data_IF_999683213905
#
_entry.id   IF_999683213905
#
_cell.length_a   1.000
_cell.length_b   1.000
_cell.length_c   1.000
_cell.angle_alpha   90.00
_cell.angle_beta   90.00
_cell.angle_gamma   90.00
#
_symmetry.space_group_name_H-M   'P 1'
#
loop_
_entity.id
_entity.type
_entity.pdbx_description
1 polymer ?
#
# COMPACT_ATOMS: atom_id res chain seq x y z
N UNK A 1 2.44 -0.33 8.31
CA UNK A 1 1.12 -0.50 8.97
C UNK A 1 0.34 -0.12 7.58
N UNK A 2 -0.86 -0.76 7.39
CA UNK A 2 -2.11 -0.24 6.82
C UNK A 2 -3.47 -0.63 7.19
N UNK A 3 -4.61 0.14 6.76
CA UNK A 3 -6.04 -0.63 6.90
C UNK A 3 -6.11 -1.23 5.69
N UNK A 4 -7.49 -1.93 6.12
CA UNK A 4 -8.16 -2.92 5.28
C UNK A 4 -8.49 -2.19 4.10
N UNK A 5 -8.90 -0.82 3.85
CA UNK A 5 -8.91 -0.32 2.90
C UNK A 5 -7.69 -0.43 1.76
N UNK A 6 -6.52 -0.25 2.36
CA UNK A 6 -5.75 -0.44 1.18
C UNK A 6 -5.43 -1.98 0.43
N UNK A 7 -5.95 -2.79 1.47
CA UNK A 7 -5.82 -4.43 0.62
C UNK A 7 -6.79 -5.33 0.68
N UNK A 8 -8.01 -4.57 1.00
CA UNK A 8 -9.35 -5.31 1.16
C UNK A 8 -10.18 -3.90 -0.36
N UNK A 9 -11.01 -4.74 -1.17
CA UNK A 9 -11.75 -3.77 -2.28
C UNK A 9 -12.71 -4.74 -3.22
N UNK A 10 -13.44 -4.26 -3.92
CA UNK A 10 -14.71 -4.78 -4.90
C UNK A 10 -13.83 -5.43 -6.19
N UNK A 11 -13.57 -6.81 -5.25
CA UNK A 11 -12.31 -7.71 -6.78
C UNK A 11 -11.63 -7.97 -6.19
N UNK A 12 -11.09 -7.56 -4.97
CA UNK A 12 -9.44 -8.05 -4.78
C UNK A 12 -9.80 -8.72 -3.34
N UNK A 13 -9.23 -10.19 -3.23
CA UNK A 13 -8.85 -11.18 -2.13
C UNK A 13 -7.78 -10.07 -1.43
N UNK A 14 -8.09 -9.99 0.02
CA UNK A 14 -7.04 -10.02 1.16
C UNK A 14 -5.73 -10.31 0.80
N UNK A 15 -5.53 -11.52 0.34
CA UNK A 15 -4.39 -12.36 0.46
C UNK A 15 -3.14 -11.44 -1.28
N UNK A 16 -3.94 -11.49 -1.86
CA UNK A 16 -3.75 -10.38 -3.18
C UNK A 16 -3.38 -8.81 -3.04
N UNK A 17 -4.44 -8.50 -2.20
CA UNK A 17 -4.00 -6.87 -1.51
C UNK A 17 -3.02 -6.64 -0.94
N UNK A 18 -2.88 -7.59 0.16
CA UNK A 18 -1.23 -7.55 0.98
C UNK A 18 -0.56 -8.32 0.12
N UNK A 19 -0.62 -9.28 -0.99
CA UNK A 19 0.97 -9.15 -1.74
C UNK A 19 1.17 -8.06 -2.82
N UNK A 20 0.50 -7.60 -3.20
CA UNK A 20 0.35 -6.29 -3.58
C UNK A 20 0.96 -4.85 -3.35
N UNK A 21 0.37 -4.43 -2.02
CA UNK A 21 0.84 -3.70 -0.75
C UNK A 21 2.64 -4.26 -0.45
N UNK A 22 2.81 -5.60 0.00
CA UNK A 22 4.62 -5.83 -0.37
C UNK A 22 5.22 -5.84 -1.37
N UNK A 23 5.25 -6.29 -2.86
CA UNK A 23 5.60 -5.93 -3.86
C UNK A 23 5.66 -4.59 -3.98
N UNK A 24 4.86 -3.89 -3.54
CA UNK A 24 5.11 -2.14 -3.55
C UNK A 24 6.01 -1.17 -2.73
N UNK A 25 5.90 -2.10 -1.92
CA UNK A 25 6.69 -1.57 -0.64
C UNK A 25 8.42 -1.94 -0.83
N UNK A 26 8.57 -3.18 -1.08
CA UNK A 26 9.63 -3.87 -1.89
C UNK A 26 10.38 -3.28 -3.09
N UNK A 27 9.48 -3.23 -4.03
CA UNK A 27 10.05 -1.91 -4.93
C UNK A 27 10.58 -0.32 -4.56
N UNK A 28 9.35 0.24 -3.67
CA UNK A 28 9.91 1.19 -3.25
C UNK A 28 11.49 1.40 -2.41
N UNK A 29 11.38 0.53 -1.94
CA UNK A 29 12.62 0.06 -0.75
C UNK A 29 14.26 0.19 -1.96
N UNK A 30 13.72 -1.05 -2.99
CA UNK A 30 14.60 -1.28 -4.19
C UNK A 30 14.86 0.25 -4.61
N UNK A 31 14.02 0.68 -4.93
CA UNK A 31 13.93 2.38 -5.71
C UNK A 31 14.83 3.19 -5.23
N UNK A 32 14.97 2.97 -3.69
CA UNK A 32 15.27 4.21 -2.54
C UNK A 32 14.56 5.12 -2.03
N UNK A 33 13.33 4.46 -2.10
CA UNK A 33 12.52 6.06 -1.85
C UNK A 33 12.11 6.02 -0.23
N UNK A 34 12.08 7.04 -0.36
CA UNK A 34 11.74 7.98 1.72
C UNK A 34 10.32 7.28 2.09
N UNK A 35 10.24 7.23 3.01
CA UNK A 35 8.78 6.73 3.86
C UNK A 35 7.48 7.12 3.65
N UNK A 36 8.14 8.89 3.32
CA UNK A 36 6.35 9.38 2.37
C UNK A 36 6.33 8.80 1.18
N UNK A 37 7.54 8.66 0.34
CA UNK A 37 7.61 8.12 -0.93
C UNK A 37 6.69 7.11 -1.37
N UNK A 38 7.26 5.84 -0.40
CA UNK A 38 6.27 4.91 -0.12
C UNK A 38 5.12 4.95 -0.12
N UNK A 39 5.00 5.60 1.05
CA UNK A 39 3.57 5.26 1.42
C UNK A 39 2.51 6.33 0.11
N UNK A 40 3.23 7.52 -0.22
CA UNK A 40 2.09 7.81 -1.56
C UNK A 40 1.54 6.75 -2.53
N UNK A 41 2.90 5.73 -2.91
CA UNK A 41 3.19 4.99 -3.86
C UNK A 41 1.58 4.00 -3.44
N UNK A 42 1.63 3.34 -2.42
CA UNK A 42 1.37 2.36 -1.92
C UNK A 42 -0.32 2.81 -1.68
N UNK A 43 -0.68 4.19 -1.59
CA UNK A 43 -1.51 4.81 -1.13
C UNK A 43 -2.36 5.13 -2.77
N UNK A 44 -2.02 5.45 -3.63
CA UNK A 44 -2.27 5.64 -5.19
C UNK A 44 -2.37 4.48 -5.60
N UNK A 45 -1.97 3.42 -5.24
CA UNK A 45 -2.17 1.72 -5.93
C UNK A 45 -3.49 1.55 -4.78
N UNK A 46 -3.94 2.06 -3.96
CA UNK A 46 -5.20 1.57 -3.28
C UNK A 46 -6.40 2.60 -4.07
N UNK A 47 -6.32 3.68 -4.23
CA UNK A 47 -7.28 4.44 -4.82
C UNK A 47 -8.01 4.04 -5.67
N UNK A 48 -7.05 2.79 -7.17
CA UNK A 48 -7.11 2.91 -8.08
C UNK A 48 -8.18 1.58 -8.39
N UNK A 49 -8.26 0.87 -6.97
CA UNK A 49 -9.56 -0.61 -6.64
C UNK A 49 -10.30 0.17 -6.46
N UNK A 50 -11.18 1.38 -6.01
CA UNK A 50 -11.98 2.05 -6.19
C UNK A 50 -12.97 1.20 -4.47
N UNK A 51 -11.69 1.11 -3.70
CA UNK A 51 -12.12 0.98 -1.92
C UNK A 51 -13.61 1.94 -1.72
N UNK A 52 -14.42 1.16 -0.91
CA UNK A 52 -15.63 1.75 -0.53
C UNK A 52 -15.15 2.39 1.37
N UNK A 53 -13.99 2.25 1.87
CA UNK A 53 -13.58 2.09 3.02
C UNK A 53 -12.56 3.32 3.15
N UNK A 54 -12.00 3.77 4.31
CA UNK A 54 -11.32 4.40 4.77
C UNK A 54 -9.83 4.05 4.26
N UNK A 55 -8.48 4.57 4.15
CA UNK A 55 -7.42 4.40 3.44
C UNK A 55 -6.75 4.83 4.41
N UNK A 56 -5.52 4.28 4.83
CA UNK A 56 -4.42 4.87 5.76
C UNK A 56 -3.24 4.18 5.50
N UNK A 57 -1.87 4.59 5.43
CA UNK A 57 -0.68 3.60 5.34
C UNK A 57 0.44 4.38 6.14
N UNK A 58 0.94 3.74 7.17
CA UNK A 58 2.00 4.31 8.08
C UNK A 58 3.52 3.01 8.03
N UNK A 59 4.45 3.85 7.16
CA UNK A 59 5.62 3.56 6.88
C UNK A 59 6.61 4.46 8.11
N UNK A 60 7.34 3.26 8.33
CA UNK A 60 8.63 3.31 9.72
C UNK A 60 9.36 3.19 8.89
N UNK A 61 10.53 4.32 8.94
CA UNK A 61 12.43 3.49 8.34
C UNK A 61 13.26 3.84 9.58
N UNK A 62 13.70 2.98 9.75
CA UNK A 62 14.73 2.71 10.57
C UNK A 62 16.35 3.66 9.86
N UNK A 63 16.55 4.55 9.73
CA UNK A 63 18.01 4.79 9.09
C UNK A 63 19.34 4.87 10.21
#
# INVERSE_FOLDING_TARGET
MVTDGVVEGPGLTLDAGLERAGTLAAQAVHDGLNAEETADRILDAAVAVDHLDDVAVLVLRRT
#
